data_IF_787611173006
#
_entry.id   IF_787611173006
#
_cell.length_a   1.000
_cell.length_b   1.000
_cell.length_c   1.000
_cell.angle_alpha   90.00
_cell.angle_beta   90.00
_cell.angle_gamma   90.00
#
_symmetry.space_group_name_H-M   'P 1'
#
loop_
_entity.id
_entity.type
_entity.pdbx_description
1 polymer ?
#
# COMPACT_ATOMS: atom_id res chain seq x y z
N UNK A 1 12.51 17.11 -7.15
CA UNK A 1 11.65 15.90 -7.78
C UNK A 1 10.70 15.71 -6.85
N UNK A 2 9.60 16.16 -7.66
CA UNK A 2 7.98 16.44 -6.95
C UNK A 2 7.62 15.57 -6.86
N UNK A 3 7.03 14.66 -5.65
CA UNK A 3 5.95 13.81 -5.46
C UNK A 3 4.55 14.28 -6.09
N UNK A 4 4.26 13.91 -7.05
CA UNK A 4 2.60 14.57 -7.55
C UNK A 4 1.82 13.74 -7.30
N UNK A 5 1.24 13.95 -6.20
CA UNK A 5 -0.01 13.36 -5.61
C UNK A 5 -1.36 14.16 -6.46
N UNK A 6 -2.09 13.37 -7.30
CA UNK A 6 -2.82 13.98 -8.05
C UNK A 6 -3.88 14.92 -7.30
N UNK A 7 -3.82 15.70 -6.21
CA UNK A 7 -4.47 16.69 -5.13
C UNK A 7 -3.44 17.90 -5.03
N UNK A 8 -2.28 18.15 -5.93
CA UNK A 8 -1.50 19.04 -5.94
C UNK A 8 -1.75 20.33 -6.87
N UNK A 9 -2.35 19.52 -7.92
CA UNK A 9 -3.41 20.46 -9.34
C UNK A 9 -4.45 21.26 -8.73
N UNK A 10 -5.27 21.13 -7.19
CA UNK A 10 -6.08 21.60 -7.53
C UNK A 10 -6.51 22.89 -6.52
N UNK A 11 -5.22 23.56 -6.16
CA UNK A 11 -4.74 24.55 -4.98
C UNK A 11 -5.01 25.90 -5.74
N UNK A 12 -5.21 26.49 -6.82
CA UNK A 12 -5.32 27.37 -7.27
C UNK A 12 -6.20 28.14 -7.58
N UNK A 13 -7.09 27.37 -7.19
CA UNK A 13 -8.67 28.34 -7.30
C UNK A 13 -10.05 28.23 -6.68
N UNK A 14 -9.47 27.43 -5.08
CA UNK A 14 -10.82 27.16 -4.00
C UNK A 14 -10.57 28.16 -3.08
N UNK A 15 -11.51 29.43 -3.08
CA UNK A 15 -11.26 30.20 -1.61
C UNK A 15 -11.40 29.50 -0.09
N UNK A 16 -10.66 30.11 0.81
CA UNK A 16 -10.29 29.54 1.81
C UNK A 16 -10.77 28.99 2.61
N UNK A 17 -11.99 29.33 2.46
CA UNK A 17 -13.31 28.54 3.55
C UNK A 17 -13.84 27.35 2.76
N UNK A 18 -13.79 26.91 1.42
CA UNK A 18 -13.70 25.55 0.50
C UNK A 18 -12.38 24.86 1.50
N UNK A 19 -11.46 25.12 1.47
CA UNK A 19 -9.90 25.08 1.58
C UNK A 19 -10.08 24.08 2.90
N UNK A 20 -10.80 24.90 4.28
CA UNK A 20 -11.21 24.42 5.31
C UNK A 20 -12.24 23.01 5.55
N UNK A 21 -13.38 24.04 4.84
CA UNK A 21 -14.64 22.39 4.87
C UNK A 21 -13.84 21.27 4.30
N UNK A 22 -13.37 21.42 3.47
CA UNK A 22 -12.61 20.02 2.48
C UNK A 22 -11.75 19.40 3.26
N UNK A 23 -10.69 20.09 4.29
CA UNK A 23 -9.69 19.75 5.19
C UNK A 23 -10.71 19.21 6.49
N UNK A 24 -11.63 19.45 6.52
CA UNK A 24 -12.52 18.93 8.03
C UNK A 24 -13.08 17.75 7.20
N UNK A 25 -14.08 17.60 6.10
CA UNK A 25 -14.08 16.45 5.58
C UNK A 25 -13.13 15.45 5.54
N UNK A 26 -12.35 16.00 4.76
CA UNK A 26 -11.31 14.41 4.65
C UNK A 26 -10.31 14.42 6.06
N UNK A 27 -10.51 15.02 7.04
CA UNK A 27 -10.02 15.08 8.76
C UNK A 27 -10.68 13.36 9.44
N UNK A 28 -11.90 14.02 8.97
CA UNK A 28 -13.10 13.28 9.39
C UNK A 28 -13.19 11.48 8.60
N UNK A 29 -13.06 11.48 7.75
CA UNK A 29 -12.98 10.71 6.46
C UNK A 29 -11.48 9.17 6.85
N UNK A 30 -10.53 10.08 7.49
CA UNK A 30 -9.30 9.18 6.94
C UNK A 30 -8.46 9.56 8.51
N UNK A 31 -8.94 10.50 9.23
CA UNK A 31 -8.37 10.38 10.66
C UNK A 31 -7.21 11.03 10.78
N UNK A 32 -6.39 11.11 9.46
CA UNK A 32 -5.01 11.41 9.26
C UNK A 32 -5.09 13.48 8.97
N UNK A 33 -4.12 14.11 9.77
CA UNK A 33 -3.88 15.18 9.13
C UNK A 33 -3.48 15.37 7.70
N UNK A 34 -3.71 16.14 6.89
CA UNK A 34 -3.05 16.64 6.03
C UNK A 34 -2.08 17.84 6.02
N UNK A 35 -0.85 16.89 6.14
CA UNK A 35 0.55 18.03 6.34
C UNK A 35 0.93 18.88 4.62
N UNK A 36 1.49 19.44 4.96
CA UNK A 36 2.19 19.71 3.27
C UNK A 36 3.72 19.10 3.05
N UNK A 37 3.86 18.46 2.20
CA UNK A 37 5.08 17.84 1.65
C UNK A 37 6.29 18.66 2.48
N UNK A 38 6.45 19.65 2.43
CA UNK A 38 7.66 20.35 3.10
C UNK A 38 7.46 20.93 4.76
N UNK A 39 5.99 19.87 5.24
CA UNK A 39 6.30 19.50 6.98
C UNK A 39 6.38 18.59 7.28
N UNK A 40 6.29 17.59 6.31
CA UNK A 40 7.06 16.13 6.39
C UNK A 40 8.22 15.68 6.09
N UNK A 41 8.77 15.93 5.08
CA UNK A 41 9.59 15.58 4.29
C UNK A 41 10.95 17.01 4.15
N UNK A 42 11.96 16.92 4.86
CA UNK A 42 13.19 17.63 4.79
C UNK A 42 14.46 17.72 3.88
N UNK A 43 15.10 18.36 3.35
CA UNK A 43 16.14 18.51 2.58
C UNK A 43 17.46 17.34 3.36
N UNK A 44 17.73 16.62 2.51
CA UNK A 44 18.94 15.55 3.31
C UNK A 44 18.04 14.33 3.64
N UNK A 45 16.78 14.43 3.81
CA UNK A 45 16.15 13.30 4.50
C UNK A 45 16.37 11.66 3.67
N UNK A 46 17.15 11.14 4.37
CA UNK A 46 16.22 9.37 3.36
C UNK A 46 14.92 9.17 3.78
N UNK A 47 14.48 9.02 2.66
CA UNK A 47 13.07 7.89 2.61
C UNK A 47 13.00 6.92 2.03
N UNK A 48 12.47 5.69 2.17
CA UNK A 48 11.68 4.58 1.67
C UNK A 48 10.49 5.08 0.62
N UNK A 49 10.75 4.57 -0.94
CA UNK A 49 9.46 5.26 -1.65
C UNK A 49 9.75 3.87 -2.33
N UNK A 50 8.29 3.33 -2.83
CA UNK A 50 7.86 2.34 -3.90
C UNK A 50 7.91 3.02 -5.13
N UNK A 51 8.32 2.73 -6.65
CA UNK A 51 7.85 3.12 -7.77
C UNK A 51 6.62 2.03 -8.46
N UNK A 52 5.79 3.00 -8.18
CA UNK A 52 4.38 2.52 -8.49
C UNK A 52 4.27 1.97 -10.27
N UNK A 53 4.93 3.13 -10.90
CA UNK A 53 5.06 3.04 -12.39
C UNK A 53 6.36 3.49 -12.76
N UNK A 54 6.67 2.93 -13.69
CA UNK A 54 8.57 3.84 -14.40
C UNK A 54 7.83 5.44 -14.85
N UNK A 55 8.81 5.99 -15.61
CA UNK A 55 9.17 6.98 -16.56
C UNK A 55 8.20 6.30 -17.73
N UNK A 56 7.36 7.10 -18.10
CA UNK A 56 6.58 6.95 -19.40
C UNK A 56 6.46 8.41 -20.28
N UNK A 57 7.57 8.52 -21.27
CA UNK A 57 8.04 9.37 -22.56
C UNK A 57 7.90 10.86 -21.77
N UNK A 58 7.74 11.32 -21.20
CA UNK A 58 7.79 13.01 -20.58
C UNK A 58 7.36 13.11 -19.28
N UNK A 59 6.04 12.01 -18.97
CA UNK A 59 5.91 11.71 -17.63
C UNK A 59 7.31 11.33 -16.67
N UNK A 60 7.41 11.72 -15.54
CA UNK A 60 8.22 11.08 -14.50
C UNK A 60 7.89 9.70 -13.97
N UNK A 61 8.15 9.16 -13.22
CA UNK A 61 8.08 8.35 -12.36
C UNK A 61 6.78 8.34 -11.31
N UNK A 62 5.85 6.77 -11.17
CA UNK A 62 5.07 7.94 -10.24
C UNK A 62 5.39 6.69 -8.44
N UNK A 63 5.67 7.31 -7.83
CA UNK A 63 6.73 7.27 -6.79
C UNK A 63 5.51 7.07 -5.41
N UNK A 64 5.19 6.07 -4.59
CA UNK A 64 4.39 6.78 -2.78
C UNK A 64 5.67 5.75 -2.29
N UNK A 65 4.93 6.57 -0.76
CA UNK A 65 5.44 6.18 0.46
C UNK A 65 4.81 5.24 1.23
N UNK A 66 3.62 5.03 0.41
CA UNK A 66 2.73 3.78 1.36
C UNK A 66 2.88 2.32 0.18
N UNK A 67 3.73 1.46 1.11
CA UNK A 67 4.13 0.47 0.70
C UNK A 67 3.24 -0.81 0.72
N UNK A 68 3.34 -1.10 -0.34
CA UNK A 68 2.16 -2.04 -0.43
C UNK A 68 2.69 -3.23 -1.26
N UNK A 69 3.24 -4.20 -0.61
CA UNK A 69 3.42 -5.90 -1.40
C UNK A 69 2.69 -6.79 -1.57
N UNK A 70 2.38 -7.50 -2.71
CA UNK A 70 1.93 -8.17 -3.31
C UNK A 70 2.08 -10.00 -2.86
N UNK A 71 0.93 -10.13 -2.30
CA UNK A 71 1.56 -11.87 -1.87
C UNK A 71 0.59 -12.90 -3.13
N UNK A 72 0.52 -13.86 -2.79
CA UNK A 72 -0.31 -14.75 -4.02
C UNK A 72 -1.93 -14.09 -3.52
N UNK A 73 -2.43 -14.40 -2.93
CA UNK A 73 -3.58 -14.50 -1.96
C UNK A 73 -3.77 -13.02 -1.42
N UNK A 74 -3.45 -12.04 -1.07
CA UNK A 74 -3.24 -10.67 -0.30
C UNK A 74 -2.52 -9.74 -0.72
N UNK A 75 -2.67 -8.59 -0.39
CA UNK A 75 -1.79 -7.49 -0.27
C UNK A 75 -1.73 -6.80 0.64
N UNK A 76 -0.46 -6.53 1.74
CA UNK A 76 -0.18 -6.10 2.99
C UNK A 76 0.31 -4.78 2.48
N UNK A 77 -0.37 -3.96 3.45
CA UNK A 77 0.30 -2.33 3.54
C UNK A 77 1.03 -2.06 4.89
N UNK A 78 2.56 -2.79 4.67
CA UNK A 78 3.19 -2.16 6.09
C UNK A 78 2.96 -0.81 6.88
N UNK A 79 2.67 0.11 6.15
CA UNK A 79 2.86 1.16 6.54
C UNK A 79 0.88 2.15 6.66
N UNK A 80 0.09 1.67 6.84
CA UNK A 80 -1.34 1.96 6.48
C UNK A 80 -2.01 1.23 7.60
N UNK A 81 -1.78 1.79 8.67
CA UNK A 81 -2.81 1.62 10.17
C UNK A 81 -4.26 1.27 9.76
N UNK A 82 -4.81 1.96 9.18
CA UNK A 82 -6.74 1.97 8.29
C UNK A 82 -6.66 1.58 7.06
N UNK A 83 -6.34 0.90 6.17
CA UNK A 83 -6.17 -0.19 5.13
C UNK A 83 -6.39 -1.77 5.18
N UNK A 84 -6.94 -1.87 5.30
CA UNK A 84 -7.96 -3.54 5.14
C UNK A 84 -8.85 -3.88 4.58
N UNK A 85 -9.01 -4.70 3.87
CA UNK A 85 -10.51 -5.78 3.38
C UNK A 85 -10.65 -6.27 2.47
N UNK A 86 -11.46 -6.09 1.11
CA UNK A 86 -11.43 -7.04 0.58
C UNK A 86 -11.56 -6.42 -1.27
N UNK A 87 -11.04 -7.24 -1.83
CA UNK A 87 -11.12 -6.72 -3.30
C UNK A 87 -12.34 -6.95 -3.81
N UNK A 88 -12.27 -5.37 -4.74
CA UNK A 88 -13.58 -4.93 -4.96
C UNK A 88 -14.20 -5.90 -6.12
N UNK A 89 -13.19 -6.58 -6.77
CA UNK A 89 -13.37 -7.81 -8.03
C UNK A 89 -14.29 -8.68 -7.29
N UNK A 90 -13.96 -8.80 -6.22
CA UNK A 90 -14.86 -9.80 -5.55
C UNK A 90 -16.33 -9.62 -4.96
N UNK A 91 -17.45 -9.92 -5.83
CA UNK A 91 -19.08 -9.31 -6.17
C UNK A 91 -19.79 -9.94 -5.19
N UNK A 92 -19.06 -11.45 -4.93
CA UNK A 92 -20.52 -12.20 -4.27
C UNK A 92 -20.49 -12.08 -2.82
N UNK A 93 -21.50 -11.74 -2.80
CA UNK A 93 -21.30 -11.58 -1.11
C UNK A 93 -21.70 -12.54 0.22
N UNK A 94 -21.66 -13.93 -0.12
CA UNK A 94 -21.39 -14.71 0.60
C UNK A 94 -19.70 -15.27 1.12
N UNK A 95 -19.03 -15.13 -0.28
CA UNK A 95 -17.41 -15.03 -0.66
C UNK A 95 -17.10 -14.25 0.37
N UNK A 96 -17.54 -12.98 0.50
CA UNK A 96 -17.11 -11.46 1.04
C UNK A 96 -17.45 -11.96 2.67
N UNK A 97 -18.47 -12.59 2.69
CA UNK A 97 -18.80 -12.63 4.09
C UNK A 97 -18.20 -13.78 5.31
N UNK A 98 -17.76 -14.65 4.11
CA UNK A 98 -16.89 -15.67 4.25
C UNK A 98 -15.82 -14.89 5.06
N UNK A 99 -14.66 -13.98 4.04
CA UNK A 99 -13.66 -13.51 3.78
C UNK A 99 -13.47 -12.74 5.30
N UNK A 100 -14.53 -11.83 5.46
CA UNK A 100 -15.06 -11.19 6.96
C UNK A 100 -14.52 -11.34 8.14
N UNK A 101 -15.41 -12.72 8.44
CA UNK A 101 -15.32 -13.80 9.26
C UNK A 101 -13.79 -14.09 9.33
N UNK A 102 -13.10 -14.99 8.51
CA UNK A 102 -12.02 -15.29 8.48
C UNK A 102 -10.69 -14.20 8.53
N UNK A 103 -10.74 -12.67 8.11
CA UNK A 103 -9.79 -12.02 8.49
C UNK A 103 -10.19 -11.34 10.04
N UNK A 104 -11.32 -11.83 10.35
CA UNK A 104 -11.64 -10.94 12.39
C UNK A 104 -10.56 -12.44 13.09
N UNK A 105 -10.56 -13.64 12.67
CA UNK A 105 -9.57 -14.51 13.35
C UNK A 105 -8.20 -14.80 13.21
N UNK A 106 -7.51 -14.06 12.21
CA UNK A 106 -6.74 -13.81 12.09
C UNK A 106 -5.68 -12.52 12.46
N UNK A 107 -4.74 -12.53 13.15
CA UNK A 107 -3.71 -11.73 14.01
C UNK A 107 -3.21 -11.00 12.77
N UNK A 108 -3.99 -9.39 12.62
CA UNK A 108 -3.27 -8.45 12.00
C UNK A 108 -2.31 -7.07 13.08
N UNK A 109 -1.23 -7.13 12.70
CA UNK A 109 -0.59 -5.86 13.47
C UNK A 109 -1.56 -5.22 13.30
N UNK A 110 -1.88 -4.12 14.11
CA UNK A 110 -2.63 -2.68 14.32
C UNK A 110 -2.00 -1.65 13.23
N UNK A 111 -0.75 -1.78 13.26
CA UNK A 111 -0.18 -0.90 12.27
C UNK A 111 0.25 -0.97 10.79
N UNK A 112 -0.46 -2.32 10.16
CA UNK A 112 -1.01 -2.62 9.06
C UNK A 112 -1.97 -3.20 8.54
N UNK A 113 -2.23 -2.70 7.00
CA UNK A 113 -3.59 -2.83 6.14
C UNK A 113 -3.04 -4.75 5.52
N UNK A 114 -4.41 -4.78 5.33
CA UNK A 114 -4.19 -6.40 4.79
C UNK A 114 -5.67 -5.91 3.61
N UNK A 115 -5.43 -6.61 2.29
CA UNK A 115 -6.69 -6.91 1.37
C UNK A 115 -6.64 -8.09 0.89
N UNK A 116 -7.93 -8.74 0.81
CA UNK A 116 -7.82 -9.97 0.22
C UNK A 116 -7.97 -10.05 -1.41
N UNK A 117 -7.28 -10.32 -2.03
CA UNK A 117 -7.11 -10.22 -3.40
C UNK A 117 -8.27 -11.34 -4.46
N UNK A 118 -8.60 -11.24 -5.42
CA UNK A 118 -9.56 -12.23 -5.52
C UNK A 118 -9.51 -13.63 -5.86
N UNK A 119 -7.80 -14.07 -5.95
CA UNK A 119 -7.47 -15.64 -5.92
C UNK A 119 -7.82 -15.89 -4.69
N UNK A 120 -7.83 -15.25 -3.70
CA UNK A 120 -7.89 -15.76 -1.67
C UNK A 120 -9.06 -15.70 -1.80
N UNK A 121 -10.17 -15.64 -2.69
CA UNK A 121 -12.05 -15.87 -2.60
C UNK A 121 -12.23 -17.13 -2.00
N UNK A 122 -11.72 -18.08 -2.25
CA UNK A 122 -11.93 -19.63 -1.84
C UNK A 122 -10.60 -20.40 -1.18
N UNK A 123 -10.07 -19.50 -0.33
CA UNK A 123 -9.13 -20.36 0.13
C UNK A 123 -9.36 -20.53 1.41
N UNK A 124 -8.70 -21.25 2.19
CA UNK A 124 -8.91 -21.51 3.30
C UNK A 124 -7.83 -20.86 4.55
N UNK A 125 -8.43 -20.47 5.60
CA UNK A 125 -7.43 -19.62 7.01
C UNK A 125 -5.68 -19.22 6.57
N UNK A 126 -5.79 -21.53 6.71
CA UNK A 126 -4.16 -21.63 6.62
C UNK A 126 -3.57 -20.98 5.26
N UNK A 127 -4.07 -20.71 4.27
CA UNK A 127 -3.34 -20.11 2.81
C UNK A 127 -2.95 -19.08 3.17
N UNK A 128 -4.31 -18.37 3.20
CA UNK A 128 -4.51 -16.95 4.02
C UNK A 128 -3.25 -16.44 4.53
N UNK A 129 -2.95 -17.16 5.85
CA UNK A 129 -1.90 -16.95 7.06
C UNK A 129 -0.26 -17.32 6.60
N UNK A 130 -0.65 -18.35 6.25
CA UNK A 130 0.92 -18.65 5.62
C UNK A 130 1.41 -17.55 4.49
N UNK A 131 0.41 -16.68 3.71
CA UNK A 131 0.52 -15.85 2.61
C UNK A 131 1.12 -14.52 3.35
N UNK A 132 0.94 -14.33 4.25
CA UNK A 132 0.50 -13.01 5.43
C UNK A 132 1.95 -13.18 5.73
N UNK A 133 1.96 -14.42 6.41
CA UNK A 133 3.27 -14.78 7.25
C UNK A 133 4.63 -14.63 6.26
N UNK A 134 4.60 -15.03 5.08
CA UNK A 134 5.68 -15.14 4.03
C UNK A 134 5.86 -13.22 3.31
N UNK A 135 4.68 -13.06 3.38
CA UNK A 135 5.00 -11.19 2.83
C UNK A 135 5.45 -10.51 4.23
N UNK A 136 4.98 -10.82 5.20
CA UNK A 136 5.86 -10.54 6.70
C UNK A 136 7.26 -10.24 6.57
N UNK A 137 7.47 -11.09 6.12
CA UNK A 137 8.93 -11.93 6.11
C UNK A 137 9.76 -10.94 5.01
N UNK A 138 9.44 -10.84 3.68
CA UNK A 138 9.66 -10.16 2.73
C UNK A 138 9.54 -8.45 3.40
N UNK A 139 8.67 -8.01 4.11
CA UNK A 139 8.90 -6.55 4.89
C UNK A 139 9.73 -6.64 5.93
N UNK A 140 10.02 -7.59 6.22
CA UNK A 140 11.15 -7.73 7.60
C UNK A 140 12.30 -7.33 6.70
N UNK A 141 12.72 -8.42 5.78
CA UNK A 141 14.07 -7.92 4.54
C UNK A 141 14.08 -6.75 4.28
N UNK A 142 13.19 -6.22 3.96
CA UNK A 142 12.97 -4.75 3.22
C UNK A 142 13.80 -3.56 4.14
N UNK A 143 13.02 -4.45 5.72
CA UNK A 143 13.29 -3.40 6.81
C UNK A 143 15.15 -3.14 7.14
N UNK A 144 15.58 -3.95 7.29
CA UNK A 144 16.49 -5.06 7.36
C UNK A 144 18.25 -3.99 6.24
N UNK A 145 17.43 -4.65 4.97
CA UNK A 145 18.57 -3.87 3.93
C UNK A 145 18.08 -2.87 3.91
N UNK A 146 17.18 -1.78 4.26
CA UNK A 146 17.32 -0.25 4.78
C UNK A 146 18.05 0.11 5.48
N UNK A 147 17.85 0.20 6.55
CA UNK A 147 18.75 0.03 7.85
C UNK A 147 20.11 0.38 7.55
N UNK A 148 20.85 -0.81 6.96
CA UNK A 148 22.27 -1.61 6.22
C UNK A 148 23.19 -0.62 5.28
N UNK A 149 22.13 -0.06 4.42
CA UNK A 149 22.16 0.85 3.28
C UNK A 149 22.08 2.01 2.89
N UNK A 150 23.23 2.34 2.30
CA UNK A 150 23.56 3.96 2.29
C UNK A 150 22.56 4.45 0.81
N UNK A 151 22.05 5.31 1.14
CA UNK A 151 20.86 5.55 -0.25
C UNK A 151 21.55 6.52 -1.18
N UNK A 152 21.32 6.87 -2.43
CA UNK A 152 20.23 5.92 -3.26
C UNK A 152 20.97 4.86 -3.06
N UNK A 153 19.33 3.61 -3.07
CA UNK A 153 19.93 2.39 -3.73
C UNK A 153 18.64 1.58 -3.83
N UNK A 154 18.86 0.62 -4.32
CA UNK A 154 17.52 -0.61 -4.56
C UNK A 154 17.56 -1.40 -3.72
N UNK A 155 16.58 -1.40 -2.87
CA UNK A 155 16.53 -2.40 -1.29
C UNK A 155 15.51 -3.64 -2.17
N UNK A 156 14.46 -3.54 -2.61
CA UNK A 156 14.09 -5.07 -3.08
C UNK A 156 12.93 -4.87 -4.85
N UNK A 157 13.14 -5.56 -5.25
CA UNK A 157 12.50 -5.46 -6.87
C UNK A 157 11.44 -6.52 -6.35
N UNK A 158 10.28 -6.22 -6.44
CA UNK A 158 9.29 -6.93 -6.95
C UNK A 158 9.94 -7.99 -8.32
N UNK A 159 9.63 -9.27 -8.54
CA UNK A 159 10.32 -10.04 -9.30
C UNK A 159 9.77 -9.94 -10.80
N UNK A 160 10.34 -10.01 -11.50
CA UNK A 160 10.14 -9.97 -13.23
C UNK A 160 8.92 -10.84 -13.34
N UNK A 161 8.54 -10.47 -14.81
CA UNK A 161 7.34 -11.05 -15.11
C UNK A 161 7.00 -12.42 -14.85
N UNK A 162 7.99 -13.11 -15.16
CA UNK A 162 7.78 -14.52 -14.77
C UNK A 162 7.99 -14.68 -13.48
N UNK A 163 8.34 -14.40 -12.74
CA UNK A 163 8.28 -14.30 -10.56
C UNK A 163 6.60 -14.19 -10.38
N UNK A 164 6.24 -12.70 -11.09
CA UNK A 164 4.87 -12.09 -10.67
C UNK A 164 3.57 -13.82 -11.92
N UNK A 165 4.07 -13.93 -13.29
CA UNK A 165 3.22 -14.78 -13.63
C UNK A 165 3.06 -16.13 -12.65
N UNK A 166 4.29 -16.90 -12.52
CA UNK A 166 4.26 -17.96 -11.57
C UNK A 166 3.32 -18.11 -10.52
N UNK A 167 3.80 -16.88 -9.32
CA UNK A 167 2.64 -16.46 -8.47
C UNK A 167 1.61 -16.66 -8.37
N UNK A 168 1.01 -15.53 -9.95
CA UNK A 168 -0.40 -15.55 -10.16
C UNK A 168 -1.07 -16.75 -10.91
N UNK A 169 -0.64 -17.53 -11.68
CA UNK A 169 -1.02 -18.68 -12.50
C UNK A 169 -0.81 -20.14 -11.65
N UNK A 170 0.44 -19.85 -11.25
CA UNK A 170 0.65 -21.34 -10.84
C UNK A 170 -0.02 -22.08 -9.40
N UNK A 171 -1.00 -22.65 -9.00
CA UNK A 171 -1.94 -23.56 -7.81
C UNK A 171 -0.83 -24.30 -6.80
#
# INVERSE_FOLDING_TARGET
>A
MGLVGSEMCIRDRTSTENIEKTREKLKNRYGVRKYRIQEVIKPGQVILIQVNKEERGQKGAALTTFISLAGKYIVLMPNTAKGGGISRKIINHDDRNQIRKMLKEIEIPKSMGLIVRTAGSRKSKKEIQNDLQNTIGIWESIKEKAVESTAPILIHEEGDVIKRALRDIYD
#
